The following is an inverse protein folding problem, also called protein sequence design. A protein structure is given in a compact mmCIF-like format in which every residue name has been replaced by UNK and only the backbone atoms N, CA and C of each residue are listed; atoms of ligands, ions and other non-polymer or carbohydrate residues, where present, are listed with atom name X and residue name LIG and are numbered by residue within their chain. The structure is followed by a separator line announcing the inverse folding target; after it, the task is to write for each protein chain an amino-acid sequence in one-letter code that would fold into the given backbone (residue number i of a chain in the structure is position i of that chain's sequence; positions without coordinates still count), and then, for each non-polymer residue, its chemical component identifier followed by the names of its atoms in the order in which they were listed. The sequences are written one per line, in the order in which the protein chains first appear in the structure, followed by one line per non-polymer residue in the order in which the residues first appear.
data_IF_272676790145
#
_entry.id   IF_272676790145
#
_cell.length_a   1.000
_cell.length_b   1.000
_cell.length_c   1.000
_cell.angle_alpha   90.00
_cell.angle_beta   90.00
_cell.angle_gamma   90.00
#
_symmetry.space_group_name_H-M   'P 1'
#
loop_
_entity.id
_entity.type
_entity.pdbx_description
1 polymer ?
#
# COMPACT_ATOMS: atom_id res chain seq x y z
N UNK A 1 14.87 3.67 -10.34
CA UNK A 1 14.23 4.53 -10.10
C UNK A 1 13.80 3.97 -8.34
N UNK A 2 13.04 4.50 -7.27
CA UNK A 2 13.06 3.86 -6.15
C UNK A 2 11.86 3.06 -6.28
N UNK A 3 12.33 1.97 -5.47
CA UNK A 3 10.80 0.93 -5.90
C UNK A 3 10.44 0.60 -4.00
N UNK A 4 9.29 -0.23 -4.01
CA UNK A 4 9.02 -0.63 -2.61
C UNK A 4 8.15 -1.92 -2.90
N UNK A 5 8.12 -2.90 -1.80
CA UNK A 5 7.27 -3.66 -1.27
C UNK A 5 6.31 -3.88 -0.80
N UNK A 6 4.99 -4.61 -0.78
CA UNK A 6 3.84 -4.10 0.31
C UNK A 6 3.44 -5.60 0.40
N UNK A 7 3.62 -6.15 1.40
CA UNK A 7 2.90 -7.31 1.70
C UNK A 7 0.99 -7.56 1.27
N UNK A 8 0.49 -8.36 0.48
CA UNK A 8 -1.04 -8.85 0.07
C UNK A 8 -1.98 -8.49 1.22
N UNK A 9 -1.96 -8.13 2.53
CA UNK A 9 -2.64 -8.16 3.52
C UNK A 9 -2.86 -6.69 4.06
N UNK A 10 -4.15 -6.98 4.51
CA UNK A 10 -4.80 -5.40 4.49
C UNK A 10 -4.42 -5.04 5.85
N UNK A 11 -4.00 -5.46 6.76
CA UNK A 11 -3.68 -4.52 8.05
C UNK A 11 -1.76 -4.32 7.85
N UNK A 12 -1.21 -5.25 6.55
CA UNK A 12 0.02 -4.13 5.94
C UNK A 12 -0.40 -2.90 5.63
N UNK A 13 -1.04 -2.85 4.97
CA UNK A 13 -1.46 -1.58 3.66
C UNK A 13 -1.81 -0.75 5.05
N UNK A 14 -2.92 -0.99 5.95
CA UNK A 14 -2.84 0.30 7.00
C UNK A 14 -1.86 0.87 7.70
N UNK A 15 -0.62 -0.54 8.32
CA UNK A 15 0.66 0.56 8.75
C UNK A 15 0.70 1.23 8.30
N UNK A 16 1.30 0.47 6.81
CA UNK A 16 1.90 1.65 5.60
C UNK A 16 1.60 2.66 5.44
N UNK A 17 0.12 3.15 5.59
CA UNK A 17 0.04 4.46 5.33
C UNK A 17 -0.39 5.39 6.59
N UNK A 18 -0.47 4.82 7.36
CA UNK A 18 -0.64 5.43 9.20
C UNK A 18 1.04 5.75 9.18
N UNK A 19 1.88 4.83 8.71
CA UNK A 19 3.27 5.37 9.17
C UNK A 19 3.61 6.24 8.24
N UNK A 20 2.74 6.53 7.04
CA UNK A 20 3.79 7.52 5.18
C UNK A 20 5.11 6.15 5.19
N UNK A 21 4.96 5.17 4.96
CA UNK A 21 6.00 4.26 5.08
C UNK A 21 6.17 4.12 3.47
N UNK A 22 5.16 4.29 2.69
CA UNK A 22 5.67 3.88 1.19
C UNK A 22 5.80 5.75 0.76
N UNK A 23 5.24 6.57 1.13
CA UNK A 23 6.06 8.34 0.81
C UNK A 23 7.73 8.21 1.44
N UNK A 24 7.72 7.72 2.02
CA UNK A 24 9.33 7.43 2.76
C UNK A 24 10.19 6.97 1.41
N UNK A 25 10.03 5.51 1.51
CA UNK A 25 10.53 5.00 0.73
C UNK A 25 10.54 5.86 -0.77
N UNK A 26 9.63 6.07 -1.42
CA UNK A 26 9.49 6.27 -2.63
C UNK A 26 9.89 7.78 -2.79
N UNK A 27 10.10 8.38 -1.19
CA UNK A 27 10.84 9.89 -1.13
C UNK A 27 9.58 10.89 -1.86
N UNK A 28 8.64 10.53 -2.29
CA UNK A 28 7.66 11.60 -2.82
C UNK A 28 5.62 11.37 -1.58
N UNK A 29 5.34 12.27 -1.92
CA UNK A 29 3.36 12.23 -1.48
C UNK A 29 2.44 11.09 -2.41
N UNK A 30 2.01 10.14 -1.33
CA UNK A 30 1.81 9.32 -2.08
C UNK A 30 -0.20 9.80 -1.96
N UNK A 31 -0.45 10.06 -3.18
CA UNK A 31 -2.02 10.23 -2.71
C UNK A 31 -3.03 8.82 -2.36
N UNK A 32 -4.23 9.46 -2.02
CA UNK A 32 -5.35 8.70 -1.13
C UNK A 32 -5.96 7.80 -2.12
N UNK A 33 -6.11 8.40 -3.76
CA UNK A 33 -6.60 7.34 -4.51
C UNK A 33 -5.45 5.85 -4.97
N UNK A 34 -4.18 6.45 -5.05
CA UNK A 34 -3.03 5.17 -5.13
C UNK A 34 -3.00 3.99 -3.82
N UNK A 35 -3.56 4.87 -2.83
CA UNK A 35 -3.65 3.98 -1.22
C UNK A 35 -5.21 3.05 -1.83
N UNK A 36 -6.36 3.57 -1.90
CA UNK A 36 -7.67 3.05 -2.41
C UNK A 36 -7.67 1.84 -3.31
N UNK A 37 -6.85 2.56 -4.31
CA UNK A 37 -5.98 1.53 -5.80
C UNK A 37 -5.73 0.17 -5.07
N UNK A 38 -4.64 0.49 -4.23
CA UNK A 38 -3.65 -0.56 -3.52
C UNK A 38 -4.61 -1.37 -2.71
N UNK A 39 -5.63 -0.70 -1.56
CA UNK A 39 -6.46 -1.51 -1.07
C UNK A 39 -7.45 -2.45 -1.55
N UNK A 40 -8.14 -1.93 -3.03
CA UNK A 40 -8.93 -2.81 -4.00
C UNK A 40 -8.21 -4.14 -3.96
N UNK A 41 -6.71 -3.74 -4.95
CA UNK A 41 -5.80 -5.15 -5.20
C UNK A 41 -5.63 -5.97 -3.82
N UNK A 42 -5.41 -5.55 -2.98
CA UNK A 42 -4.75 -6.51 -1.59
C UNK A 42 -6.44 -7.12 -1.52
N UNK A 43 -7.32 -6.72 -1.30
CA UNK A 43 -8.68 -7.43 -0.74
C UNK A 43 -8.81 -8.59 -1.91
N UNK A 44 -9.15 -7.69 -2.92
CA UNK A 44 -9.12 -8.60 -4.40
C UNK A 44 -8.57 -10.15 -4.06
N UNK A 45 -7.01 -10.05 -3.68
CA UNK A 45 -6.23 -11.06 -3.97
C UNK A 45 -6.07 -12.38 -2.49
N UNK A 46 -6.81 -10.88 -1.31
CA UNK A 46 -7.44 -12.04 -0.15
C UNK A 46 -8.48 -12.69 -0.38
N UNK A 47 -9.65 -12.90 -1.18
CA UNK A 47 -10.91 -13.40 -1.64
C UNK A 47 -10.74 -14.58 -2.72
N UNK A 48 -9.23 -14.69 -3.05
CA UNK A 48 -8.79 -15.35 -4.11
C UNK A 48 -7.97 -17.09 -3.57
N UNK A 49 -7.94 -16.75 -2.24
CA UNK A 49 -7.09 -17.48 -1.31
C UNK A 49 -7.79 -18.63 -0.56
#
# INVERSE_FOLDING_TARGET
GRGAYICSDSKCLDKAMKKKQLSRALDIDISDEVFEKLNEIIHSNEEQK
#
